data_IF_913335020587
#
_entry.id   IF_913335020587
#
_cell.length_a   1.000
_cell.length_b   1.000
_cell.length_c   1.000
_cell.angle_alpha   90.00
_cell.angle_beta   90.00
_cell.angle_gamma   90.00
#
_symmetry.space_group_name_H-M   'P 1'
#
loop_
_entity.id
_entity.type
_entity.pdbx_description
1 polymer ?
#
# COMPACT_ATOMS: atom_id res chain seq x y z
N UNK A 1 17.77 0.51 20.96
CA UNK A 1 16.17 0.12 20.37
C UNK A 1 16.15 1.07 19.34
N UNK A 2 15.50 0.43 17.88
CA UNK A 2 15.04 1.10 17.17
C UNK A 2 13.21 0.72 17.16
N UNK A 3 12.50 2.15 16.75
CA UNK A 3 11.33 2.00 16.97
C UNK A 3 10.72 1.40 16.03
N UNK A 4 10.77 2.02 14.70
CA UNK A 4 10.65 1.31 13.18
C UNK A 4 11.87 1.59 11.87
N UNK A 5 11.61 0.31 11.70
CA UNK A 5 12.11 0.02 10.56
C UNK A 5 11.87 0.18 9.08
N UNK A 6 11.66 1.26 8.52
CA UNK A 6 10.70 1.27 7.11
C UNK A 6 11.44 1.09 6.06
N UNK A 7 11.30 -0.43 5.45
CA UNK A 7 11.60 -1.56 4.25
C UNK A 7 11.26 -0.83 3.30
N UNK A 8 11.84 -0.44 1.92
CA UNK A 8 11.84 -0.76 0.61
C UNK A 8 11.77 -1.83 0.23
N UNK A 9 11.39 -3.47 0.11
CA UNK A 9 12.07 -4.41 -0.24
C UNK A 9 11.76 -4.31 -1.88
N UNK A 10 10.96 -3.82 -2.56
CA UNK A 10 11.09 -4.00 -3.94
C UNK A 10 10.61 -2.40 -4.46
N UNK A 11 11.01 -1.96 -5.69
CA UNK A 11 10.44 -1.60 -6.56
C UNK A 11 9.47 -1.95 -7.53
N UNK A 12 9.30 -3.06 -7.65
CA UNK A 12 8.57 -3.46 -8.63
C UNK A 12 6.48 -3.13 -7.84
N UNK A 13 5.77 -2.65 -8.91
CA UNK A 13 4.82 -2.83 -8.66
C UNK A 13 3.51 -2.87 -9.70
N UNK A 14 2.43 -3.10 -9.71
CA UNK A 14 1.48 -3.65 -10.56
C UNK A 14 0.37 -2.39 -10.92
N UNK A 15 1.02 -1.34 -9.47
CA UNK A 15 -0.50 -0.22 -9.83
C UNK A 15 0.37 0.69 -10.44
N UNK A 16 -0.47 1.91 -11.36
CA UNK A 16 0.74 2.77 -12.00
C UNK A 16 -0.53 3.92 -11.48
N UNK A 17 -0.29 4.56 -10.39
CA UNK A 17 -0.70 4.91 -9.51
C UNK A 17 -0.22 6.88 -10.50
N UNK A 18 -0.84 7.95 -10.93
CA UNK A 18 -0.45 8.60 -11.63
C UNK A 18 0.55 9.83 -10.73
N UNK A 19 0.35 10.18 -9.18
CA UNK A 19 0.79 10.98 -8.55
C UNK A 19 2.20 9.59 -7.84
N UNK A 20 2.60 8.92 -8.16
CA UNK A 20 3.25 7.93 -7.71
C UNK A 20 4.84 8.25 -8.14
N UNK A 21 6.15 8.69 -7.24
CA UNK A 21 6.93 8.69 -8.11
C UNK A 21 8.24 7.86 -8.65
N UNK A 22 7.30 6.74 -8.91
CA UNK A 22 8.08 5.48 -9.57
C UNK A 22 7.21 5.73 -10.96
N UNK A 23 6.12 6.61 -11.22
CA UNK A 23 5.36 6.46 -12.29
C UNK A 23 5.83 7.75 -13.14
N UNK A 24 5.90 7.23 -14.53
CA UNK A 24 6.05 8.72 -15.25
C UNK A 24 4.03 9.69 -15.49
N UNK A 25 4.63 10.65 -15.73
CA UNK A 25 3.14 11.38 -16.06
C UNK A 25 2.93 11.54 -17.66
N UNK A 26 3.40 10.85 -18.29
CA UNK A 26 3.07 10.59 -19.92
C UNK A 26 3.35 9.09 -19.94
N UNK A 27 1.79 8.42 -20.22
CA UNK A 27 1.48 6.91 -20.25
C UNK A 27 1.49 6.25 -18.71
N UNK A 28 1.87 6.46 -18.08
CA UNK A 28 2.09 6.43 -16.78
C UNK A 28 3.14 4.98 -16.63
N UNK A 29 3.77 5.02 -17.09
CA UNK A 29 4.93 3.59 -16.97
C UNK A 29 5.87 3.96 -15.97
N UNK A 30 6.52 3.40 -15.64
CA UNK A 30 7.47 3.35 -14.98
C UNK A 30 8.53 3.96 -14.97
N UNK A 31 8.74 4.85 -14.46
CA UNK A 31 10.14 5.94 -14.36
C UNK A 31 11.15 5.36 -15.28
N UNK A 32 11.81 5.92 -16.50
CA UNK A 32 12.67 5.73 -17.27
C UNK A 32 14.27 5.42 -16.49
N UNK A 33 15.15 4.22 -16.20
CA UNK A 33 16.96 4.36 -15.40
C UNK A 33 16.10 4.50 -14.08
N UNK A 34 14.73 3.85 -13.42
CA UNK A 34 14.67 3.38 -11.86
C UNK A 34 15.18 2.19 -11.96
N UNK A 35 16.23 2.07 -10.97
CA UNK A 35 16.48 0.60 -11.10
C UNK A 35 15.64 -0.48 -10.61
N UNK A 36 15.79 -1.52 -11.02
CA UNK A 36 14.61 -2.79 -10.86
C UNK A 36 15.47 -3.11 -9.95
N UNK A 37 15.08 -3.29 -8.11
CA UNK A 37 15.71 -3.82 -7.33
C UNK A 37 14.44 -4.83 -6.46
N UNK A 38 14.64 -5.66 -5.97
CA UNK A 38 13.89 -6.47 -5.21
C UNK A 38 15.00 -7.43 -4.26
N UNK A 39 14.19 -7.72 -3.05
CA UNK A 39 15.55 -8.14 -2.21
C UNK A 39 14.99 -9.39 -2.07
N UNK A 40 16.07 -10.65 -1.89
CA UNK A 40 16.03 -11.72 -1.34
C UNK A 40 15.88 -11.75 0.15
N UNK A 41 15.55 -12.99 0.85
CA UNK A 41 15.64 -13.49 1.86
C UNK A 41 16.81 -13.16 1.94
N UNK A 42 18.16 -13.58 1.95
CA UNK A 42 19.79 -13.97 1.89
C UNK A 42 20.01 -11.77 1.82
N UNK A 43 19.46 -11.53 1.17
CA UNK A 43 19.75 -9.91 1.08
C UNK A 43 18.90 -9.42 2.58
N UNK A 44 18.04 -9.56 2.82
CA UNK A 44 17.01 -8.92 4.39
C UNK A 44 18.43 -9.67 5.58
N UNK A 45 18.06 -10.86 5.53
CA UNK A 45 19.28 -11.70 6.57
C UNK A 45 20.46 -11.25 6.64
N UNK A 46 21.18 -10.20 5.61
CA UNK A 46 22.74 -9.78 5.59
C UNK A 46 22.79 -8.53 6.37
N UNK A 47 21.54 -7.64 5.97
CA UNK A 47 21.67 -5.97 6.72
C UNK A 47 21.07 -6.59 8.05
N UNK A 48 19.74 -7.14 8.36
CA UNK A 48 18.94 -8.06 9.71
C UNK A 48 19.52 -9.46 10.06
N UNK A 49 20.79 -9.26 10.35
CA UNK A 49 21.02 -11.09 11.31
C UNK A 49 19.97 -11.20 12.32
N UNK A 50 19.79 -12.57 12.97
CA UNK A 50 19.47 -13.03 14.07
C UNK A 50 19.73 -12.09 14.76
N UNK A 51 21.01 -12.11 15.56
CA UNK A 51 20.79 -11.33 16.73
C UNK A 51 20.64 -9.36 16.90
N UNK A 52 20.52 -9.42 15.34
CA UNK A 52 19.96 -7.72 15.90
C UNK A 52 18.12 -7.52 15.51
N UNK A 53 17.89 -8.62 15.19
CA UNK A 53 15.93 -8.32 14.81
C UNK A 53 15.47 -7.67 16.21
N UNK A 54 15.54 -8.06 17.30
CA UNK A 54 15.01 -8.04 18.53
C UNK A 54 15.40 -5.93 18.96
N UNK A 55 16.55 -5.47 17.68
CA UNK A 55 16.83 -4.42 18.71
C UNK A 55 15.94 -3.24 17.59
N UNK A 56 15.14 -4.04 16.76
CA UNK A 56 13.79 -3.70 16.31
C UNK A 56 11.94 -3.69 16.61
N UNK A 57 11.82 -2.94 17.34
CA UNK A 57 10.30 -2.94 17.59
C UNK A 57 9.03 -3.36 16.49
N UNK A 58 9.22 -2.57 15.40
CA UNK A 58 8.03 -2.69 14.40
C UNK A 58 9.57 -3.08 13.13
N UNK A 59 8.78 -3.69 12.16
CA UNK A 59 9.39 -3.67 10.59
C UNK A 59 8.06 -3.08 9.96
N UNK A 60 8.20 -1.81 9.02
CA UNK A 60 7.29 -1.14 8.48
C UNK A 60 7.44 -1.92 6.74
N UNK A 61 7.11 -2.37 6.31
CA UNK A 61 7.41 -2.69 4.66
C UNK A 61 6.36 -1.35 4.19
N UNK A 62 6.72 -0.49 3.83
CA UNK A 62 5.98 0.43 2.72
C UNK A 62 6.50 0.52 1.73
N UNK A 63 5.12 1.01 0.82
CA UNK A 63 6.04 0.74 -0.75
C UNK A 63 5.73 1.92 -1.64
N UNK A 64 6.86 2.95 -0.93
CA UNK A 64 7.16 4.28 -1.72
C UNK A 64 7.53 3.79 -2.84
N UNK A 65 8.50 3.36 -3.21
CA UNK A 65 9.10 2.95 -4.58
C UNK A 65 8.33 1.51 -5.74
N UNK A 66 7.07 0.95 -4.43
CA UNK A 66 6.95 -0.32 -4.98
C UNK A 66 6.02 -0.54 -4.13
N UNK A 67 5.19 -1.99 -4.55
CA UNK A 67 4.55 -2.91 -3.33
C UNK A 67 5.05 -3.80 -3.22
N UNK A 68 5.03 -4.11 -1.90
CA UNK A 68 6.13 -4.94 -1.00
C UNK A 68 5.84 -6.62 -1.02
N UNK A 69 4.13 -6.83 -1.69
CA UNK A 69 3.53 -7.74 -2.25
C UNK A 69 3.85 -8.43 -3.53
N UNK A 70 4.78 -7.01 -4.11
CA UNK A 70 5.84 -7.64 -5.34
C UNK A 70 6.95 -8.32 -5.12
N UNK A 71 7.49 -8.29 -3.81
CA UNK A 71 8.82 -8.81 -3.52
C UNK A 71 8.49 -10.70 -3.46
N UNK A 72 9.37 -11.41 -4.25
CA UNK A 72 8.83 -12.70 -4.33
C UNK A 72 9.03 -13.18 -2.91
N UNK A 73 10.04 -12.99 -2.11
CA UNK A 73 10.75 -13.44 -0.86
C UNK A 73 9.49 -12.77 0.08
N UNK A 74 8.89 -12.00 0.42
CA UNK A 74 8.19 -11.40 1.21
C UNK A 74 7.45 -11.87 1.99
N UNK A 75 7.35 -13.32 1.65
CA UNK A 75 6.73 -14.32 2.81
C UNK A 75 8.06 -14.94 3.72
N UNK A 76 8.83 -15.79 3.13
CA UNK A 76 10.03 -16.33 4.13
C UNK A 76 10.22 -14.63 4.69
N UNK A 77 10.46 -13.99 4.22
CA UNK A 77 11.02 -12.48 4.96
C UNK A 77 9.86 -12.06 6.66
N UNK A 78 9.21 -12.55 6.16
CA UNK A 78 8.19 -11.96 7.37
C UNK A 78 8.26 -13.45 8.49
N UNK A 79 8.34 -14.49 8.02
CA UNK A 79 8.62 -15.68 8.80
C UNK A 79 9.99 -15.59 9.38
N UNK A 80 11.24 -14.86 8.60
CA UNK A 80 12.12 -14.74 9.92
C UNK A 80 12.56 -14.25 10.60
N UNK A 81 11.38 -13.22 10.40
CA UNK A 81 11.10 -12.09 11.13
C UNK A 81 10.35 -12.74 12.80
N UNK A 82 9.30 -13.19 12.56
CA UNK A 82 8.12 -13.84 13.72
C UNK A 82 8.78 -15.16 14.27
N UNK A 83 9.99 -15.48 13.77
CA UNK A 83 10.57 -16.68 14.37
C UNK A 83 11.95 -16.74 15.49
N UNK A 84 12.42 -15.00 14.69
CA UNK A 84 13.85 -14.81 15.44
C UNK A 84 13.25 -13.74 16.35
N UNK A 85 12.32 -12.84 16.68
CA UNK A 85 12.06 -11.49 17.02
C UNK A 85 10.71 -11.52 17.62
N UNK A 86 10.69 -10.70 18.85
CA UNK A 86 9.25 -10.53 19.48
C UNK A 86 8.61 -9.31 18.89
N UNK A 87 9.36 -8.52 17.60
CA UNK A 87 8.95 -7.59 16.40
C UNK A 87 7.46 -7.87 15.94
N UNK A 88 6.63 -6.52 15.68
CA UNK A 88 5.59 -6.68 14.64
C UNK A 88 5.82 -6.37 13.51
N UNK A 89 5.17 -6.41 12.39
CA UNK A 89 5.30 -6.23 11.10
C UNK A 89 4.44 -5.65 10.64
N UNK A 90 4.45 -4.41 9.79
CA UNK A 90 3.67 -3.96 8.94
C UNK A 90 3.70 -4.07 7.64
N UNK A 91 2.58 -4.62 6.52
CA UNK A 91 2.64 -3.96 5.11
C UNK A 91 1.48 -3.45 4.62
N UNK A 92 2.18 -2.10 4.21
CA UNK A 92 1.47 -1.21 3.31
C UNK A 92 1.23 -2.05 1.73
N UNK A 93 0.33 -2.06 1.61
CA UNK A 93 -0.02 -2.71 -0.25
C UNK A 93 -1.70 -2.16 -0.43
N UNK A 94 -1.74 -2.63 -2.09
CA UNK A 94 -3.10 -1.75 -2.40
C UNK A 94 -3.84 -2.89 -2.67
N UNK A 95 -3.27 -4.17 -2.03
CA UNK A 95 -4.15 -5.38 -2.02
C UNK A 95 -4.45 -6.49 -2.89
N UNK A 96 -4.26 -5.81 -3.92
CA UNK A 96 -4.40 -6.64 -5.49
C UNK A 96 -3.82 -7.88 -6.32
N UNK A 97 -2.47 -7.95 -5.23
CA UNK A 97 -1.31 -8.56 -5.83
C UNK A 97 -1.66 -10.13 -5.64
N UNK A 98 -1.83 -10.52 -4.40
CA UNK A 98 -1.71 -12.11 -3.77
C UNK A 98 -3.04 -12.65 -3.84
N UNK A 99 -2.91 -14.01 -4.19
CA UNK A 99 -4.73 -14.53 -3.66
C UNK A 99 -5.27 -14.55 -2.56
N UNK A 100 -6.28 -14.94 -1.86
CA UNK A 100 -6.74 -15.00 -0.51
C UNK A 100 -5.80 -15.81 0.35
N UNK A 101 -5.51 -16.77 -0.23
CA UNK A 101 -4.78 -17.93 0.63
C UNK A 101 -3.11 -17.82 0.98
N UNK A 102 -2.72 -16.35 -0.07
CA UNK A 102 -1.72 -15.87 1.05
C UNK A 102 -1.72 -14.86 2.13
N UNK A 103 -2.98 -14.41 1.79
CA UNK A 103 -3.41 -13.49 3.15
C UNK A 103 -3.74 -14.63 4.31
N UNK A 104 -4.37 -15.27 4.21
CA UNK A 104 -4.62 -15.99 5.22
C UNK A 104 -3.47 -17.09 5.71
N UNK A 105 -2.93 -17.65 5.07
CA UNK A 105 -1.49 -18.28 5.41
C UNK A 105 -0.54 -17.57 6.32
N UNK A 106 -0.17 -16.08 5.74
CA UNK A 106 0.28 -14.88 6.84
C UNK A 106 -0.30 -14.66 7.67
N UNK A 107 -1.26 -14.00 7.83
CA UNK A 107 -2.26 -13.82 8.92
C UNK A 107 -2.33 -15.20 9.78
N UNK A 108 -2.30 -16.40 9.72
CA UNK A 108 -2.40 -17.41 10.91
C UNK A 108 -1.15 -17.59 11.32
N UNK A 109 -0.18 -17.61 10.38
CA UNK A 109 1.23 -17.60 10.96
C UNK A 109 1.50 -16.47 11.73
N UNK A 110 1.39 -15.20 11.62
CA UNK A 110 2.01 -14.35 12.39
C UNK A 110 1.02 -13.92 13.80
N UNK A 111 0.04 -13.95 13.66
CA UNK A 111 -0.93 -13.91 14.29
C UNK A 111 -1.27 -12.11 14.38
N UNK A 112 -1.25 -11.61 15.76
CA UNK A 112 -1.45 -10.31 16.41
C UNK A 112 -0.11 -9.12 16.16
N UNK A 113 0.88 -10.11 15.45
CA UNK A 113 2.29 -9.47 15.46
C UNK A 113 2.04 -8.66 13.88
N UNK A 114 1.03 -9.55 13.14
CA UNK A 114 0.99 -8.49 11.59
C UNK A 114 0.31 -8.14 11.36
N UNK A 115 0.39 -6.15 10.87
CA UNK A 115 -0.91 -5.58 10.54
C UNK A 115 -0.66 -5.39 8.86
N UNK A 116 -1.84 -5.14 8.75
CA UNK A 116 -1.77 -4.92 6.98
C UNK A 116 -2.45 -4.10 6.33
N UNK A 117 -2.33 -3.12 5.69
CA UNK A 117 -2.83 -1.34 5.64
C UNK A 117 -3.47 -2.03 3.93
N UNK A 118 -4.41 -1.71 3.76
CA UNK A 118 -4.82 -2.21 2.44
C UNK A 118 -5.32 -0.94 1.62
N UNK A 119 -5.17 -0.62 0.50
CA UNK A 119 -5.81 0.52 0.05
C UNK A 119 -7.10 0.40 -0.94
N UNK A 120 -8.17 1.22 -0.13
CA UNK A 120 -9.33 1.36 -0.76
C UNK A 120 -10.08 2.61 -1.19
N UNK A 121 -9.53 3.28 -2.36
CA UNK A 121 -9.87 4.77 -2.82
C UNK A 121 -10.94 4.61 -3.49
N UNK A 122 -12.32 3.87 -3.34
CA UNK A 122 -13.86 4.24 -4.25
C UNK A 122 -14.74 3.07 -3.32
N UNK A 123 -15.99 3.56 -3.94
CA UNK A 123 -16.90 2.46 -3.96
C UNK A 123 -16.92 1.69 -5.26
N UNK A 124 -16.54 1.82 -6.04
CA UNK A 124 -16.99 1.59 -7.73
C UNK A 124 -15.06 1.35 -7.99
N UNK A 125 -15.38 0.21 -9.10
CA UNK A 125 -13.77 -0.15 -9.07
C UNK A 125 -13.36 1.27 -10.39
N UNK A 126 -14.29 1.75 -11.04
CA UNK A 126 -13.74 2.94 -11.53
C UNK A 126 -13.27 3.87 -10.63
N UNK A 127 -13.97 4.30 -9.74
CA UNK A 127 -13.79 5.20 -8.83
C UNK A 127 -11.97 4.79 -8.09
N UNK A 128 -11.94 3.71 -7.70
CA UNK A 128 -10.90 3.29 -7.26
C UNK A 128 -9.37 3.52 -8.09
N UNK A 129 -9.74 2.58 -9.42
CA UNK A 129 -8.89 3.33 -10.30
C UNK A 129 -8.80 4.69 -10.77
N UNK A 130 -9.54 5.47 -10.96
CA UNK A 130 -9.22 6.75 -11.12
C UNK A 130 -7.70 7.32 -10.57
N UNK A 131 -7.51 6.45 -9.48
CA UNK A 131 -5.91 7.00 -8.72
C UNK A 131 -4.66 5.70 -8.72
N UNK A 132 -5.77 4.60 -8.61
CA UNK A 132 -4.86 3.42 -8.36
C UNK A 132 -4.95 2.46 -9.36
N UNK A 133 -4.56 2.90 -10.82
CA UNK A 133 -5.00 2.04 -11.75
C UNK A 133 -3.71 1.15 -11.59
N UNK A 134 -4.62 0.14 -12.85
CA UNK A 134 -4.05 -1.54 -12.76
C UNK A 134 -4.05 -2.49 -11.62
N UNK A 135 -4.52 -2.02 -10.37
CA UNK A 135 -5.47 -2.31 -9.36
C UNK A 135 -7.06 -2.87 -9.47
N UNK A 136 -7.83 -3.75 -8.15
CA UNK A 136 -9.04 -4.22 -8.18
C UNK A 136 -9.26 -3.71 -6.70
N UNK A 137 -10.35 -3.27 -6.87
CA UNK A 137 -11.23 -2.46 -5.64
C UNK A 137 -11.67 -3.57 -5.20
N UNK A 138 -12.36 -5.22 -5.80
CA UNK A 138 -12.80 -6.34 -5.21
C UNK A 138 -11.73 -7.03 -5.11
N UNK A 139 -10.23 -7.17 -5.54
CA UNK A 139 -9.42 -7.94 -4.94
C UNK A 139 -8.91 -7.23 -3.78
N UNK A 140 -8.59 -5.87 -3.45
CA UNK A 140 -8.51 -5.36 -2.24
C UNK A 140 -9.70 -5.91 -0.75
N UNK A 141 -10.66 -5.83 -1.57
CA UNK A 141 -11.77 -6.33 -0.66
C UNK A 141 -11.82 -7.45 -0.29
N UNK A 142 -11.52 -8.72 -1.07
CA UNK A 142 -11.12 -9.90 -0.90
C UNK A 142 -10.17 -10.02 0.13
N UNK A 143 -9.44 -9.27 -0.26
CA UNK A 143 -7.94 -9.40 1.04
C UNK A 143 -8.44 -8.74 2.36
N UNK A 144 -9.21 -7.78 2.71
CA UNK A 144 -8.79 -7.22 4.04
C UNK A 144 -10.06 -8.30 4.22
N UNK A 145 -11.43 -9.27 3.77
CA UNK A 145 -12.36 -10.07 4.14
C UNK A 145 -11.11 -11.23 4.25
N UNK A 146 -10.28 -12.02 3.84
CA UNK A 146 -9.19 -13.43 3.82
C UNK A 146 -8.52 -13.01 5.25
N UNK A 147 -7.89 -11.83 5.37
CA UNK A 147 -7.14 -11.07 6.46
C UNK A 147 -7.79 -11.10 7.92
N UNK A 148 -9.22 -10.87 7.67
CA UNK A 148 -9.79 -10.67 9.00
C UNK A 148 -10.91 -12.01 9.46
N UNK A 149 -10.59 -13.11 8.75
CA UNK A 149 -10.57 -14.56 8.86
C UNK A 149 -9.47 -14.89 10.11
N UNK A 150 -8.62 -14.79 10.05
CA UNK A 150 -7.31 -14.67 10.97
C UNK A 150 -7.25 -13.75 12.10
N UNK A 151 -6.12 -13.57 12.97
CA UNK A 151 -6.02 -12.95 14.22
C UNK A 151 -5.11 -11.85 13.96
N UNK A 152 -4.32 -11.83 12.30
CA UNK A 152 -3.54 -10.31 12.05
C UNK A 152 -4.92 -9.54 11.86
N UNK A 153 -4.18 -8.04 11.99
CA UNK A 153 -5.16 -6.80 12.44
C UNK A 153 -5.38 -6.08 10.79
N UNK A 154 -5.95 -6.25 10.44
CA UNK A 154 -6.36 -5.38 9.10
C UNK A 154 -6.57 -4.01 8.90
N UNK A 155 -6.29 -3.22 8.78
CA UNK A 155 -6.35 -1.87 8.51
C UNK A 155 -6.90 -1.69 6.78
N UNK A 156 -7.07 -0.65 6.69
CA UNK A 156 -7.40 0.21 5.39
C UNK A 156 -7.28 1.56 5.39
N UNK A 157 -6.97 2.41 4.06
CA UNK A 157 -6.47 3.59 4.16
C UNK A 157 -7.22 3.85 2.48
N UNK A 158 -7.51 5.43 2.53
CA UNK A 158 -7.96 6.09 1.66
C UNK A 158 -6.98 7.30 1.24
N UNK A 159 -6.39 7.41 0.16
CA UNK A 159 -5.79 8.65 -0.58
C UNK A 159 -7.04 9.42 -0.64
N UNK A 160 -7.49 10.93 -0.69
CA UNK A 160 -7.95 11.98 -1.06
C UNK A 160 -8.69 12.58 -1.92
N UNK A 161 -8.63 12.67 -3.02
CA UNK A 161 -9.45 13.23 -4.21
C UNK A 161 -10.47 13.98 -4.04
N UNK A 162 -10.40 15.15 -5.23
CA UNK A 162 -11.59 15.77 -5.15
C UNK A 162 -12.98 14.72 -5.64
N UNK A 163 -12.34 14.01 -6.40
CA UNK A 163 -13.37 12.63 -7.24
C UNK A 163 -13.79 11.34 -5.86
N UNK A 164 -12.98 11.56 -4.74
CA UNK A 164 -13.58 10.46 -3.62
C UNK A 164 -14.03 11.04 -2.71
N UNK A 165 -13.62 12.43 -2.50
CA UNK A 165 -13.72 13.04 -0.90
C UNK A 165 -14.93 13.10 0.06
N UNK A 166 -15.89 13.09 -1.19
CA UNK A 166 -17.49 12.97 -0.95
C UNK A 166 -18.03 11.55 -0.68
N UNK A 167 -17.28 10.58 -0.84
CA UNK A 167 -17.77 9.15 -0.49
C UNK A 167 -16.84 8.80 0.66
N UNK A 168 -16.05 9.45 0.92
CA UNK A 168 -15.24 9.20 2.27
C UNK A 168 -15.93 8.11 3.61
N UNK A 169 -17.32 8.31 3.80
CA UNK A 169 -17.89 7.57 4.82
C UNK A 169 -18.04 6.27 4.03
N UNK A 170 -18.46 6.51 2.97
CA UNK A 170 -18.98 5.30 2.50
C UNK A 170 -18.06 3.89 2.05
N UNK A 171 -16.60 4.78 1.69
CA UNK A 171 -15.61 3.80 1.90
C UNK A 171 -15.20 3.10 2.80
N UNK A 172 -15.56 4.26 3.71
CA UNK A 172 -15.00 3.34 4.99
C UNK A 172 -15.71 2.53 5.31
N UNK A 173 -17.29 2.59 5.45
CA UNK A 173 -18.67 2.02 5.77
C UNK A 173 -17.76 -0.05 4.73
N UNK A 174 -17.79 0.38 3.36
CA UNK A 174 -17.24 -0.45 2.68
C UNK A 174 -16.16 -1.48 3.31
N UNK A 175 -15.15 -0.73 3.25
CA UNK A 175 -13.60 -1.36 3.79
C UNK A 175 -14.20 -2.20 5.27
N UNK A 176 -15.03 -1.43 6.28
CA UNK A 176 -15.04 -1.96 7.62
C UNK A 176 -15.93 -3.75 7.28
N UNK A 177 -17.04 -3.43 6.39
CA UNK A 177 -18.16 -4.82 6.06
C UNK A 177 -17.12 -5.35 5.34
N UNK A 178 -15.85 -5.50 5.13
CA UNK A 178 -14.94 -6.10 4.51
C UNK A 178 -13.79 -6.60 5.63
N UNK A 179 -14.52 -6.40 6.76
CA UNK A 179 -13.22 -6.77 7.76
C UNK A 179 -12.05 -6.03 8.13
N UNK A 180 -11.91 -4.33 7.46
CA UNK A 180 -10.70 -3.68 8.19
C UNK A 180 -11.35 -3.27 9.37
N UNK A 181 -10.37 -3.18 10.65
CA UNK A 181 -10.72 -2.82 11.77
C UNK A 181 -10.45 -1.47 12.13
N UNK A 182 -9.93 -0.80 11.17
CA UNK A 182 -9.76 0.69 10.92
C UNK A 182 -9.99 0.90 10.05
N UNK A 183 -9.52 2.32 9.71
CA UNK A 183 -9.73 3.07 7.85
C UNK A 183 -9.22 4.32 8.33
N UNK A 184 -7.58 4.82 8.07
CA UNK A 184 -7.32 5.77 7.82
C UNK A 184 -8.03 6.70 6.57
N UNK A 185 -8.01 8.01 6.52
CA UNK A 185 -8.32 8.91 5.18
C UNK A 185 -7.50 9.95 5.18
N UNK A 186 -7.19 10.01 4.47
CA UNK A 186 -6.08 11.44 4.30
C UNK A 186 -6.25 12.24 2.61
N UNK A 187 -6.12 13.64 2.79
CA UNK A 187 -5.49 14.12 1.71
C UNK A 187 -4.26 13.96 0.45
N UNK A 188 -4.20 13.92 -0.76
CA UNK A 188 -2.96 13.70 -0.98
C UNK A 188 -2.23 14.19 -0.65
N UNK A 189 -0.52 14.42 0.30
CA UNK A 189 0.35 15.91 0.22
C UNK A 189 1.10 15.89 -1.03
N UNK A 190 0.70 15.24 -2.38
CA UNK A 190 1.84 15.20 -3.80
C UNK A 190 1.46 16.44 -4.21
N UNK A 191 0.50 17.16 -4.25
CA UNK A 191 0.50 18.14 -4.97
C UNK A 191 0.71 19.57 -5.03
N UNK A 192 2.13 19.26 -3.36
CA UNK A 192 2.83 20.21 -3.34
C UNK A 192 4.31 20.02 -3.89
N UNK A 193 4.56 18.62 -3.54
CA UNK A 193 5.58 18.02 -4.31
C UNK A 193 6.17 17.93 -6.06
N UNK A 194 4.88 18.01 -6.70
CA UNK A 194 5.05 17.56 -7.96
C UNK A 194 4.27 18.80 -8.80
N UNK A 195 5.24 18.61 -10.06
CA UNK A 195 5.06 19.81 -10.89
C UNK A 195 3.55 20.22 -11.38
N UNK A 196 2.94 21.29 -11.08
CA UNK A 196 1.28 21.13 -11.33
C UNK A 196 0.87 22.43 -10.12
N UNK A 197 -0.45 23.26 -10.63
CA UNK A 197 -0.45 24.00 -9.58
C UNK A 197 -1.08 23.26 -8.57
N UNK A 198 -1.52 24.18 -7.34
CA UNK A 198 -1.32 23.67 -6.02
C UNK A 198 -2.59 22.68 -5.86
N UNK A 199 -4.00 22.66 -6.88
CA UNK A 199 -5.02 22.51 -6.47
C UNK A 199 -4.90 20.77 -7.72
N UNK A 200 -4.31 20.75 -8.81
CA UNK A 200 -4.34 19.94 -10.31
C UNK A 200 -3.26 19.38 -10.14
N UNK A 201 -3.08 17.94 -10.63
CA UNK A 201 -1.85 17.21 -11.40
C UNK A 201 -2.77 16.85 -13.02
N UNK A 202 -1.80 17.25 -13.99
CA UNK A 202 -2.27 16.47 -15.38
C UNK A 202 -1.14 15.35 -15.56
N UNK A 203 -2.22 14.47 -16.63
CA UNK A 203 -1.46 13.60 -17.11
C UNK A 203 -1.80 12.97 -18.00
N UNK A 204 -1.04 12.30 -19.14
CA UNK A 204 -1.34 11.34 -19.75
C UNK A 204 -1.42 9.95 -19.46
N UNK A 205 -2.91 9.73 -19.54
CA UNK A 205 -3.12 7.73 -19.53
C UNK A 205 -2.20 6.64 -20.77
N UNK A 206 -3.01 5.65 -20.08
CA UNK A 206 -1.70 4.44 -21.11
C UNK A 206 -2.84 4.90 -22.38
N UNK A 207 -3.88 5.43 -22.64
CA UNK A 207 -4.13 5.25 -23.95
C UNK A 207 -3.97 6.43 -24.61
N UNK A 208 -3.23 7.65 -23.94
CA UNK A 208 -2.95 8.55 -24.78
C UNK A 208 -3.37 9.84 -24.20
N UNK A 209 -5.00 10.23 -23.71
CA UNK A 209 -5.42 10.61 -23.22
C UNK A 209 -5.25 11.73 -22.24
N UNK A 210 -5.41 13.12 -21.76
CA UNK A 210 -4.73 14.00 -21.15
C UNK A 210 -6.05 13.70 -20.20
N UNK A 211 -5.45 13.57 -18.74
CA UNK A 211 -6.60 13.62 -17.58
C UNK A 211 -6.16 14.28 -16.48
N UNK A 212 -7.12 14.80 -15.30
CA UNK A 212 -6.88 15.38 -14.44
C UNK A 212 -7.09 14.99 -13.09
N UNK A 213 -5.83 14.65 -11.93
CA UNK A 213 -6.77 14.69 -10.65
C UNK A 213 -6.14 15.87 -9.88
N UNK A 214 -7.33 16.57 -9.60
CA UNK A 214 -7.66 17.37 -8.65
C UNK A 214 -7.57 17.18 -7.19
N UNK A 215 -7.08 18.00 -5.86
CA UNK A 215 -7.10 17.88 -5.24
C UNK A 215 -8.47 17.95 -4.29
N UNK A 216 -8.29 17.41 -3.17
CA UNK A 216 -9.12 17.51 -2.34
C UNK A 216 -9.81 18.82 -1.32
N UNK A 217 -10.81 18.96 -0.88
CA UNK A 217 -11.01 20.44 -0.42
C UNK A 217 -11.59 20.48 0.69
N UNK A 218 -12.79 19.32 0.75
CA UNK A 218 -12.87 19.05 1.95
C UNK A 218 -12.03 18.39 3.24
N UNK A 219 -11.68 17.57 2.69
CA UNK A 219 -10.58 17.07 3.66
C UNK A 219 -9.71 17.94 4.38
N UNK A 220 -9.65 19.27 4.72
CA UNK A 220 -9.15 19.46 5.54
C UNK A 220 -9.86 20.01 6.90
N UNK A 221 -10.49 19.03 7.13
CA UNK A 221 -11.44 18.92 8.46
C UNK A 221 -11.30 17.78 9.67
N UNK A 222 -10.57 16.88 8.46
CA UNK A 222 -10.00 15.63 9.10
C UNK A 222 -8.62 15.31 9.85
N UNK A 223 -8.03 16.23 10.18
CA UNK A 223 -6.61 16.48 10.34
C UNK A 223 -6.37 16.70 12.23
#
# INVERSE_FOLDING_TARGET
LIEVADINLTNLCNARCPQCQRTAEIGLDTLKGLPMITWSLQDFMNYFPKQTLDDIKEYSFCGTWGDPLMAKDIEPIVYYIMDNSMAKVIITTNGSIRKNDFYIRLGKYCDRRLSMVIDVDGITEEMHQKYRRGTSLKKSLSALKALSSTNAIPFSQTILFKHNEMYEKQIRKLAIEHGSKHHLSYPSDRFDHFHGDEYTFNFINEDGNKETLERAVYAKNYM
#
